data_IF_747153473903
#
_entry.id   IF_747153473903
#
_cell.length_a   1.000
_cell.length_b   1.000
_cell.length_c   1.000
_cell.angle_alpha   90.00
_cell.angle_beta   90.00
_cell.angle_gamma   90.00
#
_symmetry.space_group_name_H-M   'P 1'
#
loop_
_entity.id
_entity.type
_entity.pdbx_description
1 polymer ?
#
# COMPACT_ATOMS: atom_id res chain seq x y z
N UNK A 1 -30.39 -8.78 -9.85
CA UNK A 1 -29.99 -9.87 -9.79
C UNK A 1 -31.20 -11.12 -10.00
N UNK A 2 -31.06 -11.50 -11.08
CA UNK A 2 -31.25 -12.83 -10.94
C UNK A 2 -31.36 -14.19 -10.25
N UNK A 3 -31.71 -14.93 -9.57
CA UNK A 3 -31.45 -15.99 -8.73
C UNK A 3 -31.22 -16.75 -9.57
N UNK A 4 -29.81 -17.69 -9.95
CA UNK A 4 -29.69 -18.70 -10.67
C UNK A 4 -30.74 -19.85 -10.21
N UNK A 5 -30.81 -20.64 -11.17
CA UNK A 5 -31.89 -22.32 -10.68
C UNK A 5 -30.59 -23.31 -10.56
N UNK A 6 -31.03 -24.25 -9.78
CA UNK A 6 -30.24 -25.51 -9.18
C UNK A 6 -29.40 -26.24 -10.13
N UNK A 7 -29.94 -26.24 -11.55
CA UNK A 7 -29.23 -26.82 -12.75
C UNK A 7 -27.76 -25.97 -13.27
N UNK A 8 -28.45 -24.82 -13.13
CA UNK A 8 -27.38 -23.52 -13.56
C UNK A 8 -26.09 -23.72 -12.70
N UNK A 9 -26.63 -24.06 -11.07
CA UNK A 9 -25.54 -23.37 -10.06
C UNK A 9 -24.43 -24.82 -10.58
N UNK A 10 -25.05 -26.08 -10.33
CA UNK A 10 -24.65 -27.12 -10.56
C UNK A 10 -23.69 -27.06 -11.96
N UNK A 11 -24.30 -26.97 -13.33
CA UNK A 11 -23.69 -26.93 -14.29
C UNK A 11 -22.62 -26.38 -14.72
N UNK A 12 -22.56 -25.00 -14.37
CA UNK A 12 -21.86 -23.78 -14.72
C UNK A 12 -20.90 -23.48 -13.21
N UNK A 13 -21.51 -22.86 -12.19
CA UNK A 13 -21.08 -22.16 -11.24
C UNK A 13 -20.13 -22.89 -10.13
N UNK A 14 -20.53 -23.98 -10.11
CA UNK A 14 -19.61 -25.34 -9.45
C UNK A 14 -18.84 -26.05 -9.95
N UNK A 15 -19.29 -26.15 -11.35
CA UNK A 15 -17.49 -26.78 -12.42
C UNK A 15 -16.67 -25.56 -12.87
N UNK A 16 -17.16 -24.10 -12.68
CA UNK A 16 -16.27 -22.88 -13.15
C UNK A 16 -15.27 -22.56 -11.64
N UNK A 17 -16.46 -22.33 -10.34
CA UNK A 17 -15.68 -22.05 -9.46
C UNK A 17 -14.49 -23.08 -8.82
N UNK A 18 -14.61 -24.51 -9.26
CA UNK A 18 -13.46 -25.47 -8.98
C UNK A 18 -12.18 -25.49 -9.60
N UNK A 19 -12.18 -24.47 -11.15
CA UNK A 19 -11.29 -24.31 -11.86
C UNK A 19 -11.11 -22.95 -12.00
N UNK A 20 -11.28 -22.27 -11.16
CA UNK A 20 -10.83 -20.48 -10.50
C UNK A 20 -9.62 -20.57 -9.81
N UNK A 21 -8.47 -20.85 -10.85
CA UNK A 21 -7.33 -20.80 -9.93
C UNK A 21 -6.60 -19.29 -9.43
N UNK A 22 -5.60 -18.84 -8.94
CA UNK A 22 -5.31 -17.88 -8.58
C UNK A 22 -4.71 -17.03 -9.92
N UNK A 23 -4.34 -17.51 -10.90
CA UNK A 23 -3.89 -16.60 -12.18
C UNK A 23 -5.22 -15.96 -12.90
N UNK A 24 -6.70 -16.75 -12.58
CA UNK A 24 -7.59 -16.33 -13.33
C UNK A 24 -8.46 -15.36 -11.98
N UNK A 25 -7.89 -15.30 -11.04
CA UNK A 25 -8.17 -14.52 -10.23
C UNK A 25 -7.57 -12.66 -10.83
N UNK A 26 -6.39 -13.18 -11.09
CA UNK A 26 -5.39 -12.17 -11.77
C UNK A 26 -6.28 -11.03 -12.71
N UNK A 27 -6.82 -11.79 -13.41
CA UNK A 27 -7.69 -10.92 -14.60
C UNK A 27 -8.86 -10.03 -13.85
N UNK A 28 -9.18 -10.37 -12.85
CA UNK A 28 -9.50 -9.76 -11.64
C UNK A 28 -8.84 -8.39 -10.87
N UNK A 29 -9.07 -7.34 -11.17
CA UNK A 29 -8.82 -6.11 -10.22
C UNK A 29 -8.97 -5.98 -8.92
N UNK A 30 -8.49 -6.83 -8.06
CA UNK A 30 -8.83 -6.64 -6.59
C UNK A 30 -7.79 -5.95 -5.60
N UNK A 31 -7.81 -5.05 -5.77
CA UNK A 31 -6.29 -3.99 -4.65
C UNK A 31 -6.52 -4.58 -3.81
N UNK A 32 -5.70 -4.82 -2.67
CA UNK A 32 -6.02 -4.68 -1.23
C UNK A 32 -6.18 -3.38 -0.41
N UNK A 33 -7.45 -3.86 0.63
CA UNK A 33 -7.89 -2.81 1.41
C UNK A 33 -6.77 -2.59 1.88
N UNK A 34 -6.68 -1.08 2.04
CA UNK A 34 -5.89 -0.08 3.16
C UNK A 34 -5.49 0.11 4.71
N UNK A 35 -6.51 -0.40 5.00
CA UNK A 35 -7.74 -0.54 6.48
C UNK A 35 -8.08 -2.49 6.58
N UNK A 36 -8.02 -2.77 7.14
CA UNK A 36 -8.24 -4.29 7.21
C UNK A 36 -8.22 -4.52 8.88
N UNK A 37 -9.51 -5.35 9.40
CA UNK A 37 -9.53 -5.71 10.82
C UNK A 37 -9.39 -7.19 11.09
N UNK A 38 -8.26 -7.82 11.08
CA UNK A 38 -8.19 -9.33 11.38
C UNK A 38 -8.59 -9.29 13.23
N UNK A 39 -9.12 -10.81 13.04
CA UNK A 39 -9.40 -11.76 14.57
C UNK A 39 -9.04 -12.89 14.68
N UNK A 40 -7.92 -12.76 14.86
CA UNK A 40 -7.24 -14.01 15.51
C UNK A 40 -7.89 -14.84 16.68
N UNK A 41 -8.33 -15.96 16.24
CA UNK A 41 -8.85 -16.88 16.89
C UNK A 41 -8.45 -18.59 17.64
N UNK A 42 -8.10 -18.25 18.77
CA UNK A 42 -8.39 -19.91 19.13
C UNK A 42 -9.11 -20.42 19.82
N UNK A 43 -9.13 -21.69 18.91
CA UNK A 43 -10.42 -22.85 19.83
C UNK A 43 -10.23 -23.43 20.71
N UNK A 44 -10.56 -23.68 21.69
CA UNK A 44 -10.42 -24.45 23.08
C UNK A 44 -12.06 -25.19 23.09
N UNK A 45 -11.74 -26.42 23.49
CA UNK A 45 -12.83 -27.49 23.33
C UNK A 45 -12.73 -28.20 24.92
N UNK A 46 -14.20 -28.37 25.58
CA UNK A 46 -14.51 -29.34 26.78
C UNK A 46 -15.67 -29.95 26.42
N UNK A 47 -15.34 -30.78 27.15
CA UNK A 47 -17.08 -31.49 27.71
C UNK A 47 -17.95 -31.47 28.36
N UNK A 48 -18.75 -30.77 28.26
CA UNK A 48 -19.27 -30.07 29.09
C UNK A 48 -20.62 -31.28 29.89
N UNK A 49 -20.80 -32.35 29.02
CA UNK A 49 -21.79 -33.35 29.16
C UNK A 49 -21.25 -33.99 30.34
N UNK A 50 -21.40 -33.59 31.52
CA UNK A 50 -21.17 -34.93 32.48
C UNK A 50 -22.41 -35.75 32.81
N UNK A 51 -22.38 -36.81 34.25
CA UNK A 51 -23.41 -37.59 33.91
C UNK A 51 -24.16 -36.32 34.86
N UNK A 52 -24.09 -35.52 35.65
CA UNK A 52 -24.95 -34.91 36.69
C UNK A 52 -25.46 -34.14 35.75
N UNK A 53 -24.97 -33.44 34.43
CA UNK A 53 -25.57 -32.03 33.95
C UNK A 53 -26.76 -32.99 32.95
N UNK A 54 -26.68 -33.88 32.52
CA UNK A 54 -27.22 -34.98 31.82
C UNK A 54 -28.92 -35.36 32.54
N UNK A 55 -28.15 -35.58 33.68
CA UNK A 55 -29.11 -35.79 34.53
C UNK A 55 -30.14 -34.76 34.71
N UNK A 56 -29.54 -33.82 35.04
CA UNK A 56 -30.36 -32.42 35.51
C UNK A 56 -31.29 -31.96 34.16
N UNK A 57 -30.63 -31.67 32.80
CA UNK A 57 -31.56 -31.31 31.50
C UNK A 57 -32.42 -32.46 31.31
N UNK A 58 -32.57 -33.75 31.32
CA UNK A 58 -33.74 -34.57 31.44
C UNK A 58 -34.49 -33.78 32.29
N UNK A 59 -34.63 -33.44 33.90
CA UNK A 59 -35.12 -33.07 33.99
C UNK A 59 -36.04 -31.95 33.90
N UNK A 60 -35.05 -30.76 33.33
CA UNK A 60 -35.53 -29.46 33.17
C UNK A 60 -36.48 -29.47 31.57
N UNK A 61 -36.98 -30.82 31.55
CA UNK A 61 -37.51 -31.01 30.67
C UNK A 61 -37.28 -30.51 28.73
N UNK A 62 -36.07 -30.03 28.58
CA UNK A 62 -35.15 -29.35 27.44
C UNK A 62 -35.26 -30.13 26.76
N UNK A 63 -35.16 -31.78 26.26
CA UNK A 63 -35.21 -32.13 25.69
C UNK A 63 -35.74 -33.86 25.63
N UNK A 64 -36.60 -34.08 24.70
CA UNK A 64 -37.74 -35.20 24.67
C UNK A 64 -36.87 -36.28 24.59
N UNK A 65 -35.63 -36.54 24.25
CA UNK A 65 -34.92 -37.82 23.39
C UNK A 65 -33.85 -38.13 24.10
N UNK A 66 -34.28 -38.98 24.74
CA UNK A 66 -33.32 -39.75 26.10
C UNK A 66 -31.82 -40.84 25.43
N UNK A 67 -31.60 -40.24 24.35
CA UNK A 67 -30.09 -41.33 23.91
C UNK A 67 -28.83 -40.03 23.34
N UNK A 68 -29.47 -38.85 22.91
CA UNK A 68 -27.86 -38.47 22.23
C UNK A 68 -28.08 -36.83 22.39
N UNK A 69 -28.32 -36.34 23.84
CA UNK A 69 -28.03 -34.75 24.40
C UNK A 69 -26.33 -34.67 24.00
N UNK A 70 -25.52 -35.50 23.96
CA UNK A 70 -24.10 -35.24 23.99
C UNK A 70 -23.35 -34.87 22.11
N UNK A 71 -24.61 -35.69 21.22
CA UNK A 71 -24.01 -35.52 20.10
C UNK A 71 -25.00 -34.75 19.20
N UNK A 72 -25.92 -33.49 19.72
CA UNK A 72 -26.59 -33.02 19.23
C UNK A 72 -26.82 -31.42 19.74
N UNK A 73 -26.14 -31.29 21.44
CA UNK A 73 -26.43 -30.17 22.11
C UNK A 73 -24.30 -29.67 21.75
N UNK A 74 -24.63 -28.31 21.32
CA UNK A 74 -23.30 -27.45 21.43
C UNK A 74 -23.14 -26.52 21.82
N UNK A 75 -22.40 -26.49 23.44
CA UNK A 75 -21.93 -25.03 23.79
C UNK A 75 -21.18 -23.90 23.25
N UNK A 76 -21.49 -23.08 22.48
CA UNK A 76 -20.09 -22.48 22.16
C UNK A 76 -20.50 -20.70 22.34
N UNK A 77 -19.26 -20.44 23.17
CA UNK A 77 -19.05 -19.24 23.43
C UNK A 77 -17.78 -18.49 23.43
N UNK A 78 -18.04 -17.02 22.86
CA UNK A 78 -17.26 -16.53 21.79
C UNK A 78 -17.02 -15.32 22.86
N UNK A 79 -15.43 -15.14 23.05
CA UNK A 79 -14.83 -13.99 23.63
C UNK A 79 -13.59 -13.63 23.41
N UNK A 80 -13.25 -12.07 24.05
CA UNK A 80 -12.07 -11.97 23.89
C UNK A 80 -11.16 -12.61 24.39
N UNK A 81 -9.95 -13.22 23.80
CA UNK A 81 -8.62 -13.65 24.82
C UNK A 81 -8.12 -12.42 25.83
N UNK A 82 -7.98 -11.30 25.23
CA UNK A 82 -7.77 -10.10 25.87
C UNK A 82 -7.97 -8.85 25.78
N UNK A 83 -8.05 -7.83 26.68
CA UNK A 83 -8.89 -6.44 26.41
C UNK A 83 -7.52 -5.40 25.57
N UNK A 84 -6.43 -5.86 24.79
CA UNK A 84 -5.87 -5.21 23.81
C UNK A 84 -6.08 -5.33 22.39
N UNK A 85 -5.89 -4.46 21.40
CA UNK A 85 -5.88 -4.06 20.13
C UNK A 85 -4.71 -4.05 19.84
N UNK A 86 -4.26 -4.68 18.57
CA UNK A 86 -3.03 -4.69 18.23
C UNK A 86 -3.00 -3.71 16.84
N UNK A 87 -2.79 -2.65 16.72
CA UNK A 87 -2.91 -1.67 15.29
C UNK A 87 -1.15 -1.71 14.86
N UNK A 88 -1.82 -2.40 13.22
CA UNK A 88 -0.21 -2.40 12.23
C UNK A 88 -0.75 -1.17 11.47
N UNK A 89 0.12 -0.48 11.28
CA UNK A 89 0.06 0.73 10.19
C UNK A 89 1.06 0.98 9.39
N UNK A 90 1.65 1.19 8.34
CA UNK A 90 2.58 1.00 7.50
C UNK A 90 3.12 2.43 6.94
N UNK A 91 4.06 2.89 7.59
CA UNK A 91 4.60 4.34 7.55
C UNK A 91 5.72 4.25 6.38
N UNK A 92 5.87 5.24 5.49
CA UNK A 92 7.28 5.31 4.42
C UNK A 92 8.24 5.45 5.04
N UNK A 93 9.16 4.45 4.74
CA UNK A 93 10.66 4.36 5.36
C UNK A 93 11.54 5.23 5.02
N UNK A 94 11.04 6.10 4.11
CA UNK A 94 11.82 7.94 3.38
C UNK A 94 10.89 8.80 3.58
N UNK A 95 10.77 9.33 4.17
CA UNK A 95 9.68 10.81 3.79
C UNK A 95 10.74 12.02 3.44
N UNK A 96 9.81 12.97 2.79
CA UNK A 96 10.71 13.89 1.92
C UNK A 96 11.35 14.99 3.07
N UNK A 97 10.89 15.26 4.03
CA UNK A 97 11.69 15.71 5.43
C UNK A 97 13.20 14.72 5.86
N UNK A 98 13.20 13.60 5.67
CA UNK A 98 14.16 12.65 5.92
C UNK A 98 15.40 12.55 4.83
N UNK A 99 14.77 12.86 3.90
CA UNK A 99 15.81 12.75 2.39
C UNK A 99 16.62 14.60 2.61
N UNK A 100 15.59 15.26 2.67
CA UNK A 100 16.09 16.38 3.27
C UNK A 100 17.14 16.96 3.94
N UNK A 101 16.91 16.23 5.02
CA UNK A 101 17.52 15.93 6.45
C UNK A 101 19.07 15.60 6.17
N UNK A 102 18.97 13.98 5.15
CA UNK A 102 20.16 13.31 5.44
C UNK A 102 21.34 13.81 4.15
N UNK A 103 20.72 14.67 3.28
CA UNK A 103 21.22 15.52 2.15
C UNK A 103 22.39 17.02 2.81
N UNK A 104 21.29 17.80 3.96
CA UNK A 104 21.74 18.82 4.52
C UNK A 104 22.72 17.96 5.79
N UNK A 105 22.29 17.47 6.11
CA UNK A 105 23.09 16.53 7.41
C UNK A 105 24.65 16.37 7.30
N UNK A 106 24.64 15.54 5.50
CA UNK A 106 26.71 15.33 4.87
C UNK A 106 26.77 16.29 4.42
N UNK A 107 26.18 17.24 4.00
CA UNK A 107 26.61 18.19 3.09
C UNK A 107 27.29 19.22 4.11
N UNK A 108 26.40 19.19 5.27
CA UNK A 108 27.15 20.49 6.48
C UNK A 108 27.64 19.50 7.14
N UNK A 109 27.78 18.27 7.37
CA UNK A 109 28.92 17.92 7.96
C UNK A 109 30.35 17.93 7.33
N UNK A 110 29.90 17.52 6.20
CA UNK A 110 31.42 16.85 5.37
C UNK A 110 32.36 18.43 4.96
N UNK A 111 31.24 19.41 4.53
CA UNK A 111 31.63 19.88 3.39
C UNK A 111 31.49 22.01 4.14
N UNK A 112 30.70 21.83 5.89
CA UNK A 112 30.20 23.02 6.53
C UNK A 112 29.65 23.72 5.83
N UNK A 113 28.76 23.19 4.43
CA UNK A 113 27.74 24.18 3.60
C UNK A 113 26.34 24.04 4.03
N UNK A 114 25.52 25.42 3.45
CA UNK A 114 24.18 25.53 4.27
C UNK A 114 23.27 25.87 2.66
N UNK A 115 22.22 25.90 3.15
CA UNK A 115 21.02 26.26 2.40
C UNK A 115 21.99 27.93 1.66
N UNK A 116 21.79 28.57 2.48
CA UNK A 116 22.74 29.45 2.22
C UNK A 116 24.14 29.62 0.91
N UNK A 117 24.75 29.26 1.11
CA UNK A 117 26.02 28.34 0.45
C UNK A 117 25.55 28.13 -0.91
N UNK A 118 24.33 27.23 -0.95
CA UNK A 118 23.65 26.62 -2.46
C UNK A 118 23.17 27.68 -3.40
N UNK A 119 22.64 28.66 -2.46
CA UNK A 119 21.52 29.84 -2.46
C UNK A 119 22.96 31.12 -3.90
N UNK A 120 24.20 30.83 -2.89
CA UNK A 120 25.21 32.13 -3.32
C UNK A 120 25.91 31.60 -4.17
N UNK A 121 25.82 30.11 -5.01
CA UNK A 121 26.20 29.42 -5.96
C UNK A 121 25.83 29.44 -7.05
N UNK A 122 24.08 29.36 -6.95
CA UNK A 122 23.44 29.94 -7.86
C UNK A 122 23.53 30.99 -8.37
N UNK A 123 23.28 31.78 -7.55
CA UNK A 123 23.46 33.54 -8.02
C UNK A 123 24.74 33.43 -8.87
N UNK A 124 25.97 33.09 -8.29
CA UNK A 124 27.17 33.29 -9.01
C UNK A 124 27.23 32.57 -10.76
N UNK A 125 26.81 31.56 -10.26
CA UNK A 125 26.42 30.67 -11.70
C UNK A 125 25.98 31.43 -13.01
N UNK A 126 24.63 32.37 -12.65
CA UNK A 126 23.91 33.11 -13.00
C UNK A 126 24.50 33.92 -13.45
N UNK A 127 24.99 34.74 -12.95
CA UNK A 127 25.66 35.98 -13.52
C UNK A 127 27.02 35.53 -13.86
N UNK A 128 27.78 34.31 -14.11
CA UNK A 128 29.01 34.08 -14.67
C UNK A 128 27.83 33.75 -15.94
N UNK A 129 26.93 33.11 -16.43
CA UNK A 129 26.31 32.95 -17.28
C UNK A 129 25.61 33.89 -18.17
N UNK A 130 25.26 34.85 -17.76
CA UNK A 130 24.71 36.11 -18.35
C UNK A 130 25.45 36.86 -19.05
N UNK A 131 26.76 37.02 -18.20
CA UNK A 131 27.70 37.46 -18.59
C UNK A 131 28.47 37.18 -19.99
N UNK A 132 28.98 35.56 -19.73
CA UNK A 132 29.67 35.13 -20.80
C UNK A 132 28.39 35.17 -22.16
N UNK A 133 27.30 35.16 -22.27
CA UNK A 133 25.97 35.39 -23.06
C UNK A 133 26.35 36.27 -23.31
N UNK A 134 26.50 37.78 -22.74
CA UNK A 134 26.85 39.01 -23.50
C UNK A 134 28.37 39.22 -23.82
N UNK A 135 29.37 38.65 -23.25
CA UNK A 135 30.44 38.39 -24.38
C UNK A 135 30.46 38.16 -25.06
N UNK A 136 29.75 36.73 -25.55
CA UNK A 136 29.55 36.35 -26.51
C UNK A 136 28.64 36.98 -27.42
N UNK A 137 27.86 37.60 -27.39
CA UNK A 137 27.15 38.61 -28.33
C UNK A 137 27.91 39.69 -28.62
N UNK A 138 28.84 40.60 -27.42
CA UNK A 138 29.93 41.34 -27.29
C UNK A 138 30.97 40.72 -28.95
N UNK A 139 31.20 39.74 -28.23
CA UNK A 139 32.56 39.33 -29.57
C UNK A 139 31.90 39.04 -30.84
N UNK A 140 30.58 38.73 -31.21
CA UNK A 140 30.17 38.30 -32.63
C UNK A 140 29.52 39.62 -33.25
N UNK A 141 29.16 40.99 -32.31
CA UNK A 141 29.53 41.78 -32.77
C UNK A 141 30.37 43.11 -33.13
N UNK A 142 31.07 42.40 -32.50
CA UNK A 142 32.54 43.24 -33.20
C UNK A 142 33.27 42.23 -34.40
N UNK A 143 33.08 40.81 -34.26
CA UNK A 143 33.17 40.00 -35.93
C UNK A 143 32.84 40.16 -37.11
N UNK A 144 31.24 41.17 -36.41
CA UNK A 144 30.49 40.85 -37.68
C UNK A 144 30.58 42.61 -38.30
N UNK A 145 31.47 43.20 -37.74
CA UNK A 145 31.38 44.32 -38.80
C UNK A 145 32.67 44.66 -39.66
N UNK A 146 33.26 43.87 -40.17
CA UNK A 146 34.63 43.54 -40.76
C UNK A 146 34.83 41.87 -42.21
N UNK A 147 33.44 42.82 -43.43
CA UNK A 147 33.37 42.24 -44.12
C UNK A 147 34.16 43.66 -45.04
N UNK A 148 35.38 43.37 -46.05
CA UNK A 148 35.83 43.93 -46.84
C UNK A 148 34.87 43.75 -48.36
N UNK A 149 34.64 44.45 -48.94
CA UNK A 149 33.81 44.24 -49.88
C UNK A 149 34.25 43.18 -50.85
N UNK A 150 32.97 42.38 -51.56
CA UNK A 150 33.86 41.65 -52.79
C UNK A 150 32.39 41.70 -53.64
N UNK A 151 32.42 42.08 -54.59
CA UNK A 151 31.77 41.26 -55.78
C UNK A 151 29.57 41.42 -55.92
N UNK A 152 29.24 41.91 -56.32
CA UNK A 152 27.67 41.65 -57.13
C UNK A 152 28.16 42.49 -58.81
N UNK A 153 28.24 41.08 -59.38
CA UNK A 153 28.42 41.62 -60.84
C UNK A 153 27.37 41.22 -61.55
N UNK A 154 26.36 41.53 -62.64
CA UNK A 154 25.80 41.39 -63.18
C UNK A 154 25.46 40.05 -63.62
N UNK A 155 24.40 39.82 -63.46
CA UNK A 155 23.07 38.73 -64.17
C UNK A 155 22.15 38.93 -64.39
#
# INVERSE_FOLDING_TARGET
>A
MTLCSAKQVLSCYLRQGYHLDVEDLLQCSCPRECEDIDYSADISYANIFSQFVETQAVKDDILLLNNSLRENLIDLSIFYKTLNVVEIVQEPALSLESVIGNLGGQMGLFLGASILSITELIELLLILLLKAAKRCTSWISHRCSVTPAAVVDQN
#
